data_IF_582887571846
#
_entry.id   IF_582887571846
#
_cell.length_a   1.000
_cell.length_b   1.000
_cell.length_c   1.000
_cell.angle_alpha   90.00
_cell.angle_beta   90.00
_cell.angle_gamma   90.00
#
_symmetry.space_group_name_H-M   'P 1'
#
loop_
_entity.id
_entity.type
_entity.pdbx_description
1 polymer ?
#
# COMPACT_ATOMS: atom_id res chain seq x y z
N UNK A 1 8.41 -1.07 7.89
CA UNK A 1 7.21 -1.23 9.01
C UNK A 1 8.48 -2.02 9.74
N UNK A 2 7.99 -1.50 11.15
CA UNK A 2 8.65 -1.31 12.02
C UNK A 2 8.08 -2.03 13.31
N UNK A 3 7.91 -3.40 13.62
CA UNK A 3 7.54 -3.78 15.33
C UNK A 3 7.36 -2.97 16.15
N UNK A 4 7.28 -2.62 16.74
CA UNK A 4 7.19 -2.07 18.65
C UNK A 4 6.88 -3.19 19.26
N UNK A 5 7.61 -2.57 20.40
CA UNK A 5 7.63 -3.76 21.59
C UNK A 5 5.95 -3.96 22.24
N UNK A 6 5.44 -3.11 22.52
CA UNK A 6 3.64 -3.30 22.64
C UNK A 6 3.14 -4.52 20.87
N UNK A 7 3.71 -5.12 19.99
CA UNK A 7 3.06 -5.60 19.59
C UNK A 7 2.48 -4.57 18.08
N UNK A 8 2.13 -3.43 18.08
CA UNK A 8 2.12 -2.55 17.31
C UNK A 8 2.82 -2.81 15.97
N UNK A 9 2.78 -1.66 14.48
CA UNK A 9 3.55 -2.12 13.63
C UNK A 9 3.84 -0.41 13.79
N UNK A 10 5.13 0.07 13.28
CA UNK A 10 5.45 1.75 12.79
C UNK A 10 5.18 1.45 11.27
N UNK A 11 4.48 1.87 10.35
CA UNK A 11 4.45 2.28 8.97
C UNK A 11 4.85 3.40 8.35
N UNK A 12 6.10 3.40 7.90
CA UNK A 12 6.64 4.60 7.43
C UNK A 12 6.57 4.56 5.46
N UNK A 13 6.02 5.43 5.28
CA UNK A 13 5.55 5.63 3.94
C UNK A 13 6.32 6.61 3.24
N UNK A 14 7.34 6.49 2.34
CA UNK A 14 8.02 8.08 1.56
C UNK A 14 7.65 8.05 0.03
N UNK A 15 7.03 9.21 -0.40
CA UNK A 15 6.96 9.11 -2.12
C UNK A 15 8.12 10.25 -1.89
N UNK A 16 8.89 9.86 -3.41
CA UNK A 16 9.67 10.76 -3.96
C UNK A 16 8.79 11.76 -5.07
N UNK A 17 8.67 13.07 -4.88
CA UNK A 17 7.89 13.82 -5.73
C UNK A 17 9.42 14.65 -5.94
N UNK A 18 9.41 14.76 -7.68
CA UNK A 18 10.20 16.48 -7.54
C UNK A 18 9.85 17.82 -6.90
N UNK A 19 11.01 17.34 -6.38
CA UNK A 19 11.07 18.71 -5.57
C UNK A 19 10.58 18.72 -3.65
N UNK A 20 9.98 17.80 -2.98
CA UNK A 20 10.19 17.53 -2.28
C UNK A 20 9.59 15.73 -1.54
N UNK A 21 10.32 15.53 -0.74
CA UNK A 21 9.79 14.22 -0.23
C UNK A 21 9.03 14.08 0.53
N UNK A 22 7.87 13.72 0.22
CA UNK A 22 6.53 13.35 1.18
C UNK A 22 6.53 12.27 2.09
N UNK A 23 6.56 12.18 3.01
CA UNK A 23 6.44 11.20 4.22
C UNK A 23 5.47 10.94 5.07
N UNK A 24 4.44 9.78 5.43
CA UNK A 24 3.41 9.99 5.64
C UNK A 24 4.02 8.45 7.15
N UNK A 25 3.80 9.03 8.44
CA UNK A 25 3.83 7.89 9.21
C UNK A 25 2.68 7.57 10.16
N UNK A 26 2.22 6.35 10.22
CA UNK A 26 1.35 5.69 10.64
C UNK A 26 1.74 4.31 11.75
N UNK A 27 0.59 3.98 12.61
CA UNK A 27 0.47 2.72 13.57
C UNK A 27 -0.34 1.86 12.53
N UNK A 28 0.41 0.41 12.69
CA UNK A 28 -0.95 -0.60 12.61
C UNK A 28 -0.98 -1.81 13.84
N UNK A 29 -2.01 -1.76 13.72
CA UNK A 29 -2.22 -3.07 14.54
C UNK A 29 -2.69 -4.33 13.83
N UNK A 30 -3.02 -5.67 14.27
CA UNK A 30 -3.40 -6.73 13.80
C UNK A 30 -4.78 -6.57 14.23
N UNK A 31 -6.00 -6.80 13.23
CA UNK A 31 -7.38 -6.53 13.32
C UNK A 31 -7.87 -8.08 13.04
N UNK A 32 -8.09 -8.81 14.11
CA UNK A 32 -8.52 -10.30 14.27
C UNK A 32 -7.47 -11.47 13.49
N UNK A 33 -7.78 -12.52 13.03
CA UNK A 33 -6.60 -12.85 12.35
C UNK A 33 -6.86 -13.20 10.88
N UNK A 34 -5.63 -13.86 10.41
CA UNK A 34 -5.21 -14.05 9.09
C UNK A 34 -4.77 -12.93 7.96
N UNK A 35 -3.78 -11.88 8.54
CA UNK A 35 -3.47 -10.94 7.86
C UNK A 35 -3.69 -9.21 7.99
N UNK A 36 -4.97 -9.54 8.79
CA UNK A 36 -5.79 -8.24 9.08
C UNK A 36 -5.29 -7.34 9.73
N UNK A 37 -5.11 -6.32 8.60
CA UNK A 37 -4.52 -5.41 10.05
C UNK A 37 -5.53 -3.79 9.83
N UNK A 38 -5.54 -2.76 10.93
CA UNK A 38 -5.67 -1.90 11.04
C UNK A 38 -4.78 -0.66 10.78
N UNK A 39 -4.72 0.07 9.91
CA UNK A 39 -3.65 1.45 10.08
C UNK A 39 -4.47 2.89 10.13
N UNK A 40 -3.82 3.30 11.40
CA UNK A 40 -3.91 5.18 11.46
C UNK A 40 -2.60 5.40 10.77
N UNK A 41 -2.75 7.16 10.36
CA UNK A 41 -1.82 8.14 10.02
C UNK A 41 -2.40 9.15 10.75
N UNK A 42 -3.47 9.09 11.76
CA UNK A 42 -3.07 10.27 12.41
C UNK A 42 -2.01 10.32 13.67
N UNK A 43 -1.48 11.70 13.67
CA UNK A 43 -0.60 11.79 14.89
C UNK A 43 -1.09 10.84 16.45
N UNK A 44 -0.01 10.72 17.47
CA UNK A 44 -0.50 9.37 18.05
C UNK A 44 -1.51 10.34 19.79
N UNK A 45 -1.24 11.69 19.67
CA UNK A 45 -2.32 12.59 20.36
C UNK A 45 -3.91 12.32 19.88
N UNK A 46 -4.28 12.13 18.80
CA UNK A 46 -5.11 11.82 17.86
C UNK A 46 -6.04 10.36 17.76
N UNK A 47 -5.00 9.33 18.21
CA UNK A 47 -4.89 7.94 17.96
C UNK A 47 -6.36 7.47 18.59
N UNK A 48 -7.11 8.24 19.69
CA UNK A 48 -8.24 8.09 20.13
C UNK A 48 -9.77 7.99 19.20
N UNK A 49 -9.61 8.40 17.93
CA UNK A 49 -10.38 9.26 17.12
C UNK A 49 -10.13 7.87 16.00
N UNK A 50 -11.39 6.83 15.67
CA UNK A 50 -11.92 6.23 14.80
C UNK A 50 -11.40 6.88 13.52
N UNK A 51 -10.49 6.84 12.71
CA UNK A 51 -10.14 6.35 11.83
C UNK A 51 -8.54 5.77 11.61
N UNK A 52 -9.31 4.20 11.87
CA UNK A 52 -8.32 3.32 11.48
C UNK A 52 -8.73 3.09 9.78
N UNK A 53 -8.34 2.66 9.00
CA UNK A 53 -8.21 2.09 7.62
C UNK A 53 -7.93 0.67 7.92
N UNK A 54 -8.88 -0.53 7.25
CA UNK A 54 -8.82 -1.47 7.32
C UNK A 54 -8.27 -2.05 6.06
N UNK A 55 -6.37 -2.77 6.54
CA UNK A 55 -5.92 -3.15 5.19
C UNK A 55 -5.37 -4.80 5.39
N UNK A 56 -6.06 -5.24 4.33
CA UNK A 56 -5.92 -6.90 4.19
C UNK A 56 -4.87 -7.15 3.91
N UNK A 57 -3.67 -7.86 3.96
CA UNK A 57 -2.56 -8.91 3.46
C UNK A 57 -3.55 -9.83 2.72
N UNK A 58 -3.47 -9.84 0.97
CA UNK A 58 -4.73 -10.80 0.56
C UNK A 58 -3.72 -11.81 -0.02
N UNK A 59 -2.56 -11.55 -0.52
CA UNK A 59 -1.76 -12.37 -0.99
C UNK A 59 0.09 -11.97 -0.77
N UNK A 60 0.77 -12.31 -0.38
CA UNK A 60 1.95 -12.65 0.44
C UNK A 60 3.09 -13.89 -0.78
N UNK A 61 4.32 -13.46 -0.79
CA UNK A 61 5.16 -14.29 -1.12
C UNK A 61 6.16 -14.88 0.03
N UNK A 62 5.69 -16.45 -0.09
CA UNK A 62 6.50 -17.35 0.85
C UNK A 62 8.14 -16.51 1.14
N UNK A 63 8.92 -16.05 0.67
CA UNK A 63 9.85 -15.04 0.84
C UNK A 63 10.00 -13.91 0.77
N UNK A 64 9.12 -13.36 1.01
CA UNK A 64 8.66 -12.10 1.56
C UNK A 64 8.98 -10.95 0.53
N UNK A 65 9.32 -11.16 -0.54
CA UNK A 65 9.39 -10.35 -1.66
C UNK A 65 8.52 -9.63 -2.51
N UNK A 66 7.42 -10.03 -2.35
CA UNK A 66 6.36 -8.70 -2.97
C UNK A 66 5.09 -9.09 -1.76
N UNK A 67 4.13 -8.45 -1.87
CA UNK A 67 2.66 -8.30 -1.20
C UNK A 67 1.37 -7.70 -1.75
N UNK A 68 0.53 -8.03 -1.74
CA UNK A 68 -0.60 -7.91 -2.50
C UNK A 68 -1.60 -7.14 -1.16
N UNK A 69 -2.08 -5.81 -0.71
CA UNK A 69 -2.30 -5.35 0.00
C UNK A 69 -3.61 -5.01 -0.62
N UNK A 70 -4.77 -5.02 0.62
CA UNK A 70 -6.46 -4.59 -0.33
C UNK A 70 -7.24 -4.10 0.91
N UNK A 71 -8.18 -3.06 0.49
CA UNK A 71 -9.29 -2.40 1.38
C UNK A 71 -10.25 -3.75 1.51
N UNK A 72 -10.90 -4.07 2.32
CA UNK A 72 -12.22 -5.01 2.42
C UNK A 72 -13.48 -4.64 1.75
N UNK A 73 -13.57 -3.21 0.85
CA UNK A 73 -14.60 -2.71 0.06
C UNK A 73 -14.29 -2.84 -1.05
N UNK A 74 -12.85 -3.46 -1.45
CA UNK A 74 -12.10 -3.59 -2.39
C UNK A 74 -12.31 -2.56 -3.95
N UNK A 75 -11.99 -1.33 -2.89
CA UNK A 75 -11.76 -0.10 -3.62
C UNK A 75 -10.74 0.73 -4.02
N UNK A 76 -9.53 -0.22 -2.95
CA UNK A 76 -8.21 -0.04 -3.34
C UNK A 76 -7.24 -0.96 -3.09
N UNK A 77 -6.12 -1.54 -3.88
CA UNK A 77 -5.12 -2.08 -3.93
C UNK A 77 -4.22 -1.56 -4.22
N UNK A 78 -2.71 -2.20 -3.40
CA UNK A 78 -1.44 -2.28 -3.58
C UNK A 78 -0.76 -3.27 -3.60
N UNK A 79 0.16 -3.41 -4.87
CA UNK A 79 1.29 -4.44 -5.10
C UNK A 79 2.12 -3.71 -4.20
N UNK A 80 3.07 -4.57 -3.55
CA UNK A 80 4.25 -4.00 -3.03
C UNK A 80 5.62 -5.00 -3.68
N UNK A 81 6.15 -4.44 -3.79
CA UNK A 81 7.81 -5.15 -4.14
C UNK A 81 9.04 -4.71 -3.49
N UNK A 82 9.95 -5.37 -2.99
CA UNK A 82 11.00 -4.69 -2.35
C UNK A 82 12.17 -4.75 -3.57
N UNK A 83 11.81 -5.17 -4.85
CA UNK A 83 12.36 -4.50 -5.82
C UNK A 83 12.10 -3.97 -6.51
N UNK A 84 12.08 -2.71 -7.25
CA UNK A 84 11.81 -1.27 -8.03
C UNK A 84 11.89 -2.26 -9.21
N UNK A 85 12.16 -3.17 -9.69
CA UNK A 85 11.73 -4.15 -10.75
C UNK A 85 11.06 -5.27 -10.79
N UNK A 86 10.03 -5.30 -10.63
CA UNK A 86 8.77 -6.55 -10.09
C UNK A 86 8.68 -7.14 -11.70
N UNK A 87 9.02 -8.86 -11.67
CA UNK A 87 9.00 -9.70 -13.37
C UNK A 87 7.41 -9.32 -13.81
N UNK A 88 7.78 -8.68 -14.94
CA UNK A 88 6.73 -8.51 -15.56
C UNK A 88 4.96 -9.57 -15.81
N UNK A 89 5.39 -10.98 -15.77
CA UNK A 89 4.59 -12.07 -15.80
C UNK A 89 4.23 -12.39 -14.43
N UNK A 90 4.67 -11.88 -13.38
CA UNK A 90 5.11 -11.97 -11.80
C UNK A 90 3.59 -11.01 -11.58
N UNK A 91 3.98 -9.76 -11.94
CA UNK A 91 2.88 -8.54 -11.79
C UNK A 91 1.22 -9.12 -12.53
N UNK A 92 1.28 -9.43 -13.83
CA UNK A 92 0.46 -9.84 -14.32
C UNK A 92 -0.30 -10.94 -13.97
N UNK A 93 -0.04 -12.10 -13.15
CA UNK A 93 -0.55 -13.05 -12.11
C UNK A 93 -0.98 -12.43 -10.89
N UNK A 94 0.02 -11.75 -10.57
CA UNK A 94 -0.66 -10.68 -9.02
C UNK A 94 -1.81 -9.95 -9.38
N UNK A 95 -2.43 -9.47 -10.68
CA UNK A 95 -3.81 -8.57 -11.15
C UNK A 95 -4.62 -9.54 -11.56
N UNK A 96 -4.13 -10.52 -12.40
CA UNK A 96 -5.31 -11.52 -12.19
C UNK A 96 -5.88 -12.21 -10.92
N UNK A 97 -4.85 -12.96 -9.55
CA UNK A 97 -5.70 -13.18 -8.75
C UNK A 97 -6.58 -12.32 -8.04
N UNK A 98 -6.21 -10.94 -7.65
CA UNK A 98 -6.55 -9.84 -7.29
C UNK A 98 -8.07 -9.61 -8.40
N UNK A 99 -8.09 -9.61 -9.20
CA UNK A 99 -9.08 -9.53 -9.97
C UNK A 99 -10.24 -10.44 -9.84
N UNK A 100 -9.94 -11.32 -9.53
CA UNK A 100 -10.36 -13.07 -9.44
C UNK A 100 -11.53 -12.50 -8.37
N UNK A 101 -10.85 -11.96 -7.06
CA UNK A 101 -10.85 -11.66 -5.74
C UNK A 101 -11.84 -10.67 -5.80
N UNK A 102 -11.89 -10.02 -6.99
CA UNK A 102 -13.32 -8.63 -6.82
C UNK A 102 -12.55 -7.44 -7.01
N UNK A 103 -11.61 -7.51 -7.03
CA UNK A 103 -10.59 -6.05 -6.88
C UNK A 103 -10.57 -5.06 -8.59
N UNK A 104 -11.28 -3.98 -8.80
CA UNK A 104 -11.31 -3.47 -10.12
C UNK A 104 -9.65 -2.84 -10.28
N UNK A 105 -8.91 -3.14 -11.52
CA UNK A 105 -7.89 -2.70 -11.64
C UNK A 105 -7.61 -1.95 -12.47
N UNK A 106 -8.61 -1.10 -13.52
CA UNK A 106 -8.84 -0.36 -14.20
C UNK A 106 -7.80 0.95 -14.27
N UNK A 107 -7.60 1.11 -12.92
CA UNK A 107 -7.15 2.51 -12.49
C UNK A 107 -5.40 1.84 -12.18
N UNK A 108 -4.80 0.64 -12.07
CA UNK A 108 -3.77 0.26 -11.32
C UNK A 108 -2.77 1.27 -11.71
N UNK A 109 -2.20 2.06 -11.17
CA UNK A 109 -0.75 2.87 -11.34
C UNK A 109 0.13 2.16 -11.38
N UNK A 110 1.45 1.69 -12.02
CA UNK A 110 2.46 1.34 -12.02
C UNK A 110 3.29 2.43 -11.92
N UNK A 111 4.52 2.64 -10.39
CA UNK A 111 5.21 3.24 -10.65
C UNK A 111 6.04 3.08 -11.50
N UNK A 112 6.74 5.03 -11.52
CA UNK A 112 8.22 4.91 -12.69
C UNK A 112 9.26 4.43 -12.04
N UNK A 113 10.27 4.00 -12.05
CA UNK A 113 11.56 2.90 -11.68
C UNK A 113 12.33 4.11 -11.56
N UNK A 114 13.03 4.37 -10.46
CA UNK A 114 13.97 5.43 -10.35
C UNK A 114 14.96 5.46 -11.20
N UNK A 115 15.14 6.26 -11.93
CA UNK A 115 16.70 6.28 -12.96
C UNK A 115 15.65 5.84 -14.04
N UNK A 116 14.56 5.53 -14.40
CA UNK A 116 14.41 5.79 -15.87
C UNK A 116 14.27 7.10 -16.04
N UNK A 117 14.85 8.27 -16.58
CA UNK A 117 14.87 9.44 -17.15
C UNK A 117 13.91 9.07 -18.46
N UNK A 118 13.06 9.39 -18.99
CA UNK A 118 12.88 9.32 -20.12
C UNK A 118 10.74 9.97 -19.96
N UNK A 119 10.05 10.63 -20.17
CA UNK A 119 8.91 10.83 -21.07
C UNK A 119 7.53 9.80 -19.90
N UNK A 120 7.37 10.04 -19.30
CA UNK A 120 5.99 9.89 -18.22
C UNK A 120 4.97 10.90 -18.60
N UNK A 121 4.43 10.65 -19.76
CA UNK A 121 3.22 11.46 -20.09
C UNK A 121 2.14 11.18 -18.71
N UNK A 122 1.97 12.19 -17.56
CA UNK A 122 1.36 12.61 -16.62
C UNK A 122 -0.36 12.12 -16.92
N UNK A 123 -0.59 10.81 -16.40
CA UNK A 123 -1.99 10.29 -16.60
C UNK A 123 -2.21 11.04 -15.46
N UNK A 124 -3.04 12.18 -14.71
CA UNK A 124 -3.30 12.69 -13.69
C UNK A 124 -4.19 11.69 -12.84
N UNK A 125 -4.06 11.04 -11.82
CA UNK A 125 -5.18 10.40 -11.37
C UNK A 125 -4.82 10.93 -10.08
N UNK A 126 -6.21 11.54 -9.73
CA UNK A 126 -5.95 12.23 -8.33
C UNK A 126 -5.91 10.94 -7.06
N UNK A 127 -4.85 10.96 -6.37
CA UNK A 127 -5.02 10.43 -5.06
C UNK A 127 -6.12 11.28 -3.74
N UNK A 128 -7.54 10.33 -3.94
CA UNK A 128 -8.04 11.07 -2.70
C UNK A 128 -7.29 10.83 -1.60
N UNK A 129 -7.12 12.18 -1.05
CA UNK A 129 -6.78 12.05 0.26
C UNK A 129 -8.16 11.74 1.24
N UNK A 130 -7.29 10.98 2.50
CA UNK A 130 -8.71 10.58 3.36
C UNK A 130 -8.65 11.53 3.81
N UNK A 131 -10.17 11.62 3.57
CA UNK A 131 -11.28 12.74 3.99
C UNK A 131 -10.96 12.14 5.68
N UNK A 132 -11.17 13.31 6.54
CA UNK A 132 -11.29 12.88 7.96
C UNK A 132 -12.30 13.01 8.06
#
# INVERSE_FOLDING_TARGET
YTRLADGRIEVLNRCATEGMPLEARGIARPAGGGGALEVSFLPGWLSWLPAWGAYWVIDLDPAYQWAVVGGPKRKALWILSRSPDIDPALLERLRQRSEARGYALDELIVAPRPGAGGNATSARGSVPAPKA
#
